data_IF_583034086453
#
_entry.id   IF_583034086453
#
_cell.length_a   1.000
_cell.length_b   1.000
_cell.length_c   1.000
_cell.angle_alpha   90.00
_cell.angle_beta   90.00
_cell.angle_gamma   90.00
#
_symmetry.space_group_name_H-M   'P 1'
#
loop_
_entity.id
_entity.type
_entity.pdbx_description
1 polymer ?
#
# COMPACT_ATOMS: atom_id res chain seq x y z
N UNK A 1 0.71 -12.56 -12.35
CA UNK A 1 1.79 -12.29 -11.76
C UNK A 1 3.27 -12.87 -12.88
N UNK A 2 3.79 -12.02 -12.67
CA UNK A 2 5.28 -11.97 -13.40
C UNK A 2 6.46 -12.58 -12.56
N UNK A 3 6.58 -11.62 -11.68
CA UNK A 3 7.99 -12.40 -10.59
C UNK A 3 7.44 -12.46 -9.65
N UNK A 4 7.98 -13.50 -8.73
CA UNK A 4 7.40 -13.69 -7.28
C UNK A 4 8.54 -14.48 -6.84
N UNK A 5 8.86 -13.83 -5.43
CA UNK A 5 10.03 -14.29 -4.68
C UNK A 5 9.30 -14.77 -3.38
N UNK A 6 9.57 -16.22 -3.41
CA UNK A 6 8.64 -16.69 -2.23
C UNK A 6 9.62 -17.41 -1.33
N UNK A 7 9.69 -17.53 -0.10
CA UNK A 7 10.60 -18.12 0.84
C UNK A 7 12.13 -18.02 0.66
N UNK A 8 12.47 -16.73 -0.10
CA UNK A 8 13.67 -16.34 -0.29
C UNK A 8 14.44 -15.58 1.11
N UNK A 9 15.75 -15.96 1.02
CA UNK A 9 16.26 -15.12 1.64
C UNK A 9 17.53 -14.19 1.33
N UNK A 10 17.71 -13.13 1.57
CA UNK A 10 18.99 -12.20 0.74
C UNK A 10 19.26 -11.89 -0.70
N UNK A 11 17.67 -11.51 -1.15
CA UNK A 11 17.41 -11.30 -2.26
C UNK A 11 17.78 -9.96 -3.26
N UNK A 12 18.39 -9.90 -4.38
CA UNK A 12 18.38 -8.25 -4.77
C UNK A 12 17.78 -8.48 -6.29
N UNK A 13 16.81 -7.82 -6.58
CA UNK A 13 16.14 -7.18 -8.06
C UNK A 13 16.48 -5.94 -8.27
N UNK A 14 17.01 -5.72 -9.30
CA UNK A 14 17.46 -4.50 -10.14
C UNK A 14 17.12 -4.82 -11.33
N UNK A 15 16.65 -3.40 -12.05
CA UNK A 15 17.03 -3.24 -13.33
C UNK A 15 15.82 -3.95 -14.40
N UNK A 16 14.54 -4.11 -13.60
CA UNK A 16 14.08 -4.99 -14.18
C UNK A 16 12.89 -4.17 -14.63
N UNK A 17 12.59 -4.62 -15.98
CA UNK A 17 11.22 -3.90 -17.10
C UNK A 17 9.85 -4.71 -16.70
N UNK A 18 8.69 -4.74 -16.26
CA UNK A 18 8.19 -5.61 -16.16
C UNK A 18 6.90 -5.11 -17.17
N UNK A 19 5.94 -5.40 -18.08
CA UNK A 19 5.16 -5.01 -19.04
C UNK A 19 3.98 -5.54 -18.95
N UNK A 20 3.37 -4.96 -19.03
CA UNK A 20 1.84 -5.89 -19.33
C UNK A 20 0.55 -4.68 -19.82
N UNK A 21 -0.11 -5.19 -20.36
CA UNK A 21 -1.36 -3.97 -20.89
C UNK A 21 -2.03 -3.52 -19.43
N UNK A 22 -2.56 -2.23 -19.42
CA UNK A 22 -3.22 -1.67 -18.19
C UNK A 22 -4.36 -2.29 -17.36
N UNK A 23 -5.59 -3.31 -18.51
CA UNK A 23 -6.49 -3.93 -17.99
C UNK A 23 -6.18 -5.25 -18.16
N UNK A 24 -5.16 -5.91 -17.96
CA UNK A 24 -4.77 -6.94 -17.92
C UNK A 24 -4.89 -7.31 -16.52
N UNK A 25 -5.83 -8.73 -16.50
CA UNK A 25 -6.17 -8.83 -14.74
C UNK A 25 -5.28 -9.76 -14.17
N UNK A 26 -4.80 -9.22 -12.85
CA UNK A 26 -3.63 -10.49 -12.24
C UNK A 26 -2.59 -10.40 -12.77
N UNK A 27 -2.25 -9.30 -13.09
CA UNK A 27 -0.82 -9.26 -13.67
C UNK A 27 0.56 -8.87 -13.16
N UNK A 28 0.51 -8.84 -11.66
CA UNK A 28 1.27 -8.28 -11.00
C UNK A 28 2.62 -8.43 -11.04
N UNK A 29 3.47 -7.45 -10.84
CA UNK A 29 4.69 -7.57 -11.51
C UNK A 29 5.67 -8.21 -10.46
N UNK A 30 5.92 -7.72 -9.36
CA UNK A 30 7.18 -8.05 -8.41
C UNK A 30 5.97 -8.44 -7.14
N UNK A 31 5.56 -9.74 -6.94
CA UNK A 31 5.36 -10.18 -5.91
C UNK A 31 6.23 -11.02 -4.90
N UNK A 32 5.98 -10.82 -3.41
CA UNK A 32 7.21 -10.83 -2.55
C UNK A 32 6.37 -11.64 -1.33
N UNK A 33 6.44 -12.62 -1.50
CA UNK A 33 5.60 -13.58 -0.34
C UNK A 33 6.72 -14.23 0.92
N UNK A 34 6.47 -14.46 2.22
CA UNK A 34 7.55 -15.01 2.99
C UNK A 34 9.08 -15.04 2.44
N UNK A 35 8.96 -14.16 2.74
CA UNK A 35 10.55 -13.59 1.88
C UNK A 35 11.54 -12.89 2.69
N UNK A 36 12.91 -13.02 3.07
CA UNK A 36 13.28 -11.69 4.07
C UNK A 36 14.85 -11.32 3.80
N UNK A 37 14.98 -10.21 3.85
CA UNK A 37 15.98 -9.53 3.40
C UNK A 37 15.96 -9.04 1.65
N UNK A 38 14.94 -8.30 0.91
CA UNK A 38 14.73 -8.59 -0.34
C UNK A 38 15.06 -6.71 -0.35
N UNK A 39 15.84 -6.50 -1.67
CA UNK A 39 16.40 -5.33 -2.25
C UNK A 39 15.71 -5.34 -3.38
N UNK A 40 14.65 -4.46 -3.62
CA UNK A 40 14.34 -4.05 -5.16
C UNK A 40 14.86 -2.75 -5.85
N UNK A 41 15.56 -2.63 -7.12
CA UNK A 41 15.67 -1.39 -7.19
C UNK A 41 15.70 -0.96 -8.31
N UNK A 42 15.14 0.11 -9.24
CA UNK A 42 15.62 0.60 -10.23
C UNK A 42 14.64 -0.05 -11.43
N UNK A 43 13.67 -0.08 -10.68
CA UNK A 43 12.49 -1.08 -11.25
C UNK A 43 11.29 -0.02 -12.59
N UNK A 44 11.18 -0.73 -13.51
CA UNK A 44 10.01 0.06 -14.44
C UNK A 44 8.95 -0.78 -14.04
N UNK A 45 7.75 -0.93 -13.88
CA UNK A 45 6.58 -2.14 -13.79
C UNK A 45 5.45 -1.06 -14.44
N UNK A 46 4.85 -1.30 -14.99
CA UNK A 46 3.44 -1.13 -16.31
C UNK A 46 2.52 -2.30 -16.41
N UNK A 47 1.80 -2.02 -15.17
CA UNK A 47 0.74 -3.61 -15.45
C UNK A 47 -0.80 -3.30 -15.04
N UNK A 48 -1.57 -4.28 -14.99
CA UNK A 48 -2.67 -4.23 -15.17
C UNK A 48 -3.26 -4.48 -13.20
N UNK A 49 -2.02 -5.18 -12.71
CA UNK A 49 -2.24 -4.96 -11.07
C UNK A 49 -1.24 -4.81 -10.50
N UNK A 50 -1.20 -5.11 -9.11
CA UNK A 50 0.07 -4.56 -8.15
C UNK A 50 1.13 -4.57 -9.05
N UNK A 51 2.09 -3.43 -8.73
CA UNK A 51 3.50 -2.99 -9.43
C UNK A 51 4.23 -4.00 -8.58
N UNK A 52 3.97 -3.76 -7.46
CA UNK A 52 5.04 -4.58 -6.25
C UNK A 52 3.65 -5.03 -5.20
N UNK A 53 3.77 -6.15 -4.69
CA UNK A 53 2.53 -6.90 -3.72
C UNK A 53 3.24 -7.31 -2.75
N UNK A 54 3.57 -6.80 -1.23
CA UNK A 54 4.24 -7.53 -0.16
C UNK A 54 3.27 -8.23 0.82
N UNK A 55 3.82 -9.70 0.49
CA UNK A 55 2.08 -10.23 1.56
C UNK A 55 2.88 -11.05 2.66
N UNK A 56 2.16 -11.89 3.83
CA UNK A 56 2.46 -12.47 4.36
C UNK A 56 3.89 -13.21 4.58
N UNK A 57 4.47 -13.12 6.00
CA UNK A 57 5.42 -13.77 6.10
C UNK A 57 7.18 -13.20 5.48
N UNK A 58 6.24 -11.91 5.22
CA UNK A 58 7.62 -11.01 4.67
C UNK A 58 8.43 -10.04 5.46
N UNK A 59 9.93 -9.75 5.64
CA UNK A 59 9.96 -9.17 6.32
C UNK A 59 11.20 -8.26 5.66
N UNK A 60 11.74 -7.48 5.79
CA UNK A 60 13.07 -6.84 5.96
C UNK A 60 13.06 -6.27 4.40
N UNK A 61 11.85 -6.05 3.84
CA UNK A 61 11.69 -5.57 2.33
C UNK A 61 12.33 -3.83 2.07
N UNK A 62 12.87 -3.65 1.18
CA UNK A 62 13.20 -2.30 0.82
C UNK A 62 12.98 -2.53 -0.86
N UNK A 63 12.45 -1.52 -1.34
CA UNK A 63 11.77 -1.00 -3.02
C UNK A 63 12.36 0.32 -2.93
N UNK A 64 13.09 0.49 -3.44
CA UNK A 64 13.50 1.77 -4.13
C UNK A 64 13.84 2.44 -5.30
N UNK A 65 14.22 3.33 -5.71
CA UNK A 65 13.64 4.30 -7.22
C UNK A 65 12.63 3.18 -8.30
N UNK A 66 12.04 3.17 -7.81
CA UNK A 66 10.87 2.41 -8.51
C UNK A 66 9.40 2.88 -9.49
N UNK A 67 9.34 3.22 -10.82
CA UNK A 67 8.47 3.82 -11.51
C UNK A 67 7.65 2.52 -11.67
N UNK A 68 6.49 2.75 -11.44
CA UNK A 68 5.00 2.45 -11.21
C UNK A 68 3.83 2.98 -12.34
N UNK A 69 3.65 2.34 -13.12
CA UNK A 69 2.12 2.98 -13.64
C UNK A 69 2.20 2.55 -15.47
N UNK A 70 0.88 1.79 -15.87
CA UNK A 70 -0.20 1.83 -15.11
C UNK A 70 0.19 0.71 -14.39
N UNK A 71 -1.10 0.78 -13.24
CA UNK A 71 -1.60 -0.93 -12.42
C UNK A 71 -2.04 -0.27 -11.12
N UNK A 72 -2.03 -1.40 -10.16
CA UNK A 72 -2.47 -1.06 -8.62
C UNK A 72 -2.42 -0.48 -7.58
N UNK A 73 -0.54 0.14 -7.63
CA UNK A 73 -0.02 0.68 -7.21
C UNK A 73 0.97 -0.44 -6.67
N UNK A 74 1.42 0.42 -5.35
CA UNK A 74 2.56 -0.76 -4.34
C UNK A 74 1.32 -0.60 -3.19
N UNK A 75 1.21 -2.30 -2.88
CA UNK A 75 0.65 -2.59 -1.60
C UNK A 75 1.36 -3.92 -1.08
N UNK A 76 0.49 -3.17 0.71
CA UNK A 76 1.30 -4.19 1.52
C UNK A 76 -0.05 -5.49 1.54
N UNK A 77 -0.23 -6.76 1.43
CA UNK A 77 -1.03 -7.28 1.35
C UNK A 77 -1.84 -8.01 0.20
N UNK A 78 -2.68 -8.15 0.13
CA UNK A 78 -3.92 -9.09 1.53
C UNK A 78 -3.61 -9.58 2.36
N UNK A 79 -3.81 -9.33 3.54
CA UNK A 79 -2.71 -10.09 4.76
C UNK A 79 -4.23 -10.45 5.53
N UNK A 80 -3.97 -12.05 6.29
CA UNK A 80 -5.26 -12.38 6.93
C UNK A 80 -6.32 -13.16 6.62
N UNK A 81 -6.11 -13.94 5.27
CA UNK A 81 -6.91 -14.49 4.29
C UNK A 81 -7.79 -15.82 4.63
N UNK A 82 -9.12 -15.87 5.02
CA UNK A 82 -9.77 -17.23 5.95
C UNK A 82 -9.29 -16.95 7.89
N UNK A 83 -9.06 -15.77 7.94
CA UNK A 83 -8.68 -16.02 9.99
C UNK A 83 -7.39 -16.10 9.39
N UNK A 84 -6.54 -15.81 8.72
CA UNK A 84 -5.28 -16.47 9.10
C UNK A 84 -4.43 -15.44 9.82
N UNK A 85 -3.23 -15.86 10.85
CA UNK A 85 -2.64 -15.08 10.91
C UNK A 85 -1.17 -14.61 10.05
N UNK A 86 -1.36 -13.46 9.36
CA UNK A 86 -0.72 -13.00 8.81
C UNK A 86 0.81 -11.97 9.12
N UNK A 87 1.92 -12.01 8.61
CA UNK A 87 2.67 -10.74 9.40
C UNK A 87 3.62 -10.10 8.16
N UNK A 88 3.62 -8.80 8.13
CA UNK A 88 4.61 -8.22 7.30
C UNK A 88 5.11 -7.49 8.30
N UNK A 89 6.54 -6.66 8.07
CA UNK A 89 7.68 -5.86 8.85
C UNK A 89 8.60 -5.32 8.50
N UNK A 90 9.12 -4.08 8.69
CA UNK A 90 10.09 -3.34 8.63
C UNK A 90 10.19 -3.10 7.17
N UNK A 91 9.34 -2.61 6.32
CA UNK A 91 8.96 -2.33 4.71
C UNK A 91 9.62 -0.89 4.90
N UNK A 92 10.29 -0.23 3.57
CA UNK A 92 10.94 0.42 3.14
C UNK A 92 10.59 1.36 1.44
N UNK A 93 9.84 1.62 1.40
CA UNK A 93 9.64 2.42 -0.20
C UNK A 93 10.06 3.62 -0.21
N UNK A 94 11.18 4.11 -1.08
CA UNK A 94 11.78 5.11 -1.21
C UNK A 94 12.04 5.61 -2.50
N UNK A 95 11.83 6.32 -2.92
CA UNK A 95 11.61 7.40 -4.13
C UNK A 95 10.87 6.28 -5.36
N UNK A 96 9.69 6.64 -4.83
CA UNK A 96 8.58 5.77 -5.98
C UNK A 96 8.03 7.04 -7.08
N UNK A 97 8.10 6.45 -8.04
CA UNK A 97 6.98 7.45 -9.29
C UNK A 97 5.38 6.71 -9.49
N UNK A 98 4.65 7.00 -9.48
CA UNK A 98 3.15 6.16 -9.09
C UNK A 98 2.41 7.41 -10.26
N UNK A 99 2.28 6.60 -11.62
CA UNK A 99 1.45 6.97 -12.71
C UNK A 99 0.39 6.42 -13.02
N UNK A 100 -0.94 7.11 -13.03
CA UNK A 100 -2.27 6.45 -13.80
C UNK A 100 -2.04 5.45 -13.31
N UNK A 101 -2.30 4.99 -11.63
CA UNK A 101 -2.53 3.98 -11.20
C UNK A 101 -4.07 3.65 -10.35
N UNK A 102 -4.10 2.92 -10.18
CA UNK A 102 -6.06 2.60 -9.21
C UNK A 102 -5.38 2.86 -7.84
N UNK A 103 -4.46 2.78 -7.68
CA UNK A 103 -3.78 3.26 -6.18
C UNK A 103 -2.48 3.51 -6.30
N UNK A 104 -1.91 4.14 -5.06
CA UNK A 104 -0.82 4.51 -4.63
C UNK A 104 0.26 3.82 -3.61
N UNK A 105 -0.24 3.91 -2.80
CA UNK A 105 0.28 2.92 -1.74
C UNK A 105 -0.75 2.54 -1.17
N UNK A 106 -0.91 1.63 -0.73
CA UNK A 106 -2.15 0.42 -0.01
C UNK A 106 -1.73 -0.50 1.03
N UNK A 107 -2.19 -0.52 1.90
CA UNK A 107 -2.50 -1.81 2.91
C UNK A 107 -3.48 -2.40 3.48
N UNK A 108 -3.95 -3.74 2.82
CA UNK A 108 -4.95 -4.44 2.65
C UNK A 108 -4.89 -5.63 3.24
N UNK A 109 -6.30 -5.38 4.62
CA UNK A 109 -6.45 -7.00 5.32
C UNK A 109 -7.54 -7.40 5.08
N UNK A 110 -7.70 -8.45 5.54
CA UNK A 110 -8.91 -9.32 5.49
C UNK A 110 -9.65 -8.91 6.53
N UNK A 111 -10.88 -9.15 6.60
CA UNK A 111 -12.03 -9.15 7.94
C UNK A 111 -11.67 -10.59 8.69
N UNK A 112 -11.44 -10.76 10.11
CA UNK A 112 -11.45 -11.79 10.73
C UNK A 112 -9.67 -12.15 11.12
N UNK A 113 -9.08 -11.88 10.40
CA UNK A 113 -7.54 -12.02 9.80
C UNK A 113 -6.60 -11.42 11.17
N UNK A 114 -5.99 -12.16 11.79
CA UNK A 114 -5.08 -11.95 12.73
C UNK A 114 -3.49 -11.34 12.61
N UNK A 115 -2.51 -11.08 13.48
CA UNK A 115 -0.99 -10.93 12.88
C UNK A 115 -0.64 -9.25 13.02
N UNK A 116 0.26 -9.08 12.35
CA UNK A 116 0.39 -7.58 12.06
C UNK A 116 1.23 -7.33 10.63
N UNK A 117 1.07 -5.73 10.28
CA UNK A 117 1.40 -4.98 9.50
C UNK A 117 2.25 -4.13 10.16
N UNK A 118 3.53 -4.23 10.25
CA UNK A 118 4.23 -2.64 11.41
C UNK A 118 5.65 -2.30 10.65
N UNK A 119 6.42 -1.48 10.74
CA UNK A 119 7.06 -0.53 10.88
C UNK A 119 7.56 0.06 9.28
N UNK A 120 6.81 0.38 8.61
CA UNK A 120 6.03 0.74 7.33
C UNK A 120 6.66 2.26 6.76
N UNK A 121 7.77 2.05 6.12
CA UNK A 121 7.91 3.89 5.40
C UNK A 121 7.26 3.98 4.23
N UNK A 122 6.75 4.90 3.77
CA UNK A 122 6.93 4.98 2.31
C UNK A 122 7.10 6.55 2.41
N UNK A 123 8.47 6.65 1.72
CA UNK A 123 8.91 8.49 1.83
C UNK A 123 9.35 8.75 -0.02
N UNK A 124 9.65 10.15 -0.03
CA UNK A 124 9.81 10.25 -1.08
C UNK A 124 9.11 9.80 -2.98
N UNK A 125 7.66 9.74 -2.10
CA UNK A 125 6.33 9.33 -3.04
C UNK A 125 6.14 10.26 -4.11
N UNK A 126 6.07 10.32 -5.51
CA UNK A 126 5.34 11.35 -6.52
C UNK A 126 4.37 10.77 -7.24
N UNK A 127 3.15 11.32 -7.10
CA UNK A 127 1.97 10.72 -7.67
C UNK A 127 1.53 11.44 -9.08
N UNK A 128 1.26 10.99 -10.11
CA UNK A 128 0.74 11.01 -11.13
C UNK A 128 -0.66 10.93 -11.64
N UNK A 129 -1.98 12.00 -11.52
CA UNK A 129 -3.29 11.11 -11.68
C UNK A 129 -3.63 10.24 -11.15
N UNK A 130 -3.25 9.34 -10.07
CA UNK A 130 -3.61 8.10 -9.28
C UNK A 130 -4.84 8.52 -8.58
N UNK A 131 -5.53 7.03 -8.71
CA UNK A 131 -6.67 7.25 -8.35
C UNK A 131 -6.90 7.42 -6.71
N UNK A 132 -6.32 6.72 -6.36
CA UNK A 132 -6.50 6.84 -4.70
C UNK A 132 -5.25 6.75 -4.42
N UNK A 133 -4.79 7.08 -4.11
CA UNK A 133 -3.49 7.95 -3.07
C UNK A 133 -3.27 7.42 -2.01
N UNK A 134 -3.48 7.09 -1.26
CA UNK A 134 -2.91 6.22 0.33
C UNK A 134 -4.33 5.85 1.25
N UNK A 135 -4.02 4.29 1.08
CA UNK A 135 -5.11 3.44 1.61
C UNK A 135 -4.55 2.72 2.54
N UNK A 136 -5.86 2.74 3.59
CA UNK A 136 -5.11 1.57 4.65
C UNK A 136 -6.68 0.75 4.39
N UNK A 137 -6.94 -0.36 4.46
CA UNK A 137 -8.05 -1.22 4.39
C UNK A 137 -8.45 -2.49 5.36
N UNK A 138 -8.91 -2.44 6.31
CA UNK A 138 -8.77 -3.17 7.44
C UNK A 138 -10.34 -4.85 7.16
N UNK A 139 -11.06 -3.77 6.37
CA UNK A 139 -12.37 -4.73 6.15
C UNK A 139 -12.63 -5.24 4.77
N UNK A 140 -10.97 -5.50 4.23
CA UNK A 140 -11.25 -6.58 2.62
C UNK A 140 -11.95 -7.60 2.72
N UNK A 141 -12.66 -7.94 1.97
CA UNK A 141 -13.23 -9.36 1.46
C UNK A 141 -13.31 -9.47 0.49
N UNK A 142 -13.86 -10.79 -0.20
CA UNK A 142 -14.30 -11.26 -1.85
C UNK A 142 -15.71 -11.12 -1.96
N UNK A 143 -16.26 -11.32 -1.13
CA UNK A 143 -17.74 -11.34 -1.50
C UNK A 143 -18.43 -9.93 -1.34
N UNK A 144 -19.43 -9.72 -2.76
CA UNK A 144 -19.48 -8.25 -3.06
C UNK A 144 -20.92 -8.50 -2.31
N UNK A 145 -21.86 -9.10 -2.42
CA UNK A 145 -22.99 -9.00 -1.60
C UNK A 145 -23.68 -10.51 -0.91
N UNK A 146 -24.18 -10.60 0.30
CA UNK A 146 -24.11 -9.36 1.29
C UNK A 146 -22.27 -9.04 1.66
N UNK A 147 -22.15 -7.83 2.01
CA UNK A 147 -20.89 -7.71 2.15
C UNK A 147 -20.33 -8.13 3.74
N UNK A 148 -19.09 -8.74 3.76
CA UNK A 148 -19.15 -9.75 5.20
C UNK A 148 -19.27 -8.53 6.26
N UNK A 149 -19.74 -8.92 7.20
CA UNK A 149 -19.75 -8.34 8.15
C UNK A 149 -18.54 -7.80 8.86
N UNK A 150 -18.45 -7.52 9.83
CA UNK A 150 -17.65 -6.90 10.05
C UNK A 150 -17.24 -7.85 11.51
N UNK A 151 -16.02 -8.11 11.46
CA UNK A 151 -15.24 -9.36 12.44
C UNK A 151 -14.43 -8.81 13.66
N UNK A 152 -14.57 -9.32 14.89
CA UNK A 152 -13.73 -8.82 15.76
C UNK A 152 -12.15 -8.66 16.03
N UNK A 153 -11.57 -10.13 14.96
CA UNK A 153 -10.59 -10.44 14.80
C UNK A 153 -10.02 -8.98 13.45
N UNK A 154 -8.76 -8.77 13.76
CA UNK A 154 -8.32 -8.13 12.66
C UNK A 154 -6.60 -8.07 12.68
N UNK A 155 -5.75 -7.90 11.48
CA UNK A 155 -4.42 -7.47 11.47
C UNK A 155 -3.69 -6.31 12.18
N UNK A 156 -3.16 -6.48 13.01
CA UNK A 156 -3.18 -4.99 13.79
C UNK A 156 -2.06 -4.42 12.83
N UNK A 157 -1.93 -3.09 12.22
CA UNK A 157 -1.76 -2.03 11.95
C UNK A 157 -0.82 -1.05 12.33
N UNK A 158 0.47 -0.99 13.02
CA UNK A 158 1.36 0.14 13.39
C UNK A 158 2.49 0.74 13.41
N UNK A 159 3.25 1.49 13.13
CA UNK A 159 4.22 1.91 12.99
C UNK A 159 4.36 2.78 11.37
N UNK A 160 3.20 3.47 10.76
CA UNK A 160 3.47 3.42 9.45
C UNK A 160 3.28 5.10 9.22
N UNK A 161 4.52 5.06 8.34
CA UNK A 161 5.37 6.14 8.11
C UNK A 161 4.73 6.57 6.48
N UNK A 162 4.53 7.75 6.32
CA UNK A 162 4.43 8.08 4.93
C UNK A 162 4.62 9.63 4.86
N UNK A 163 5.92 9.70 4.36
CA UNK A 163 6.83 11.24 4.41
C UNK A 163 6.89 11.17 3.20
N UNK A 164 7.42 13.00 2.59
CA UNK A 164 7.77 13.62 1.67
C UNK A 164 6.93 12.96 0.86
N UNK A 165 5.45 12.95 0.61
CA UNK A 165 4.80 12.24 -0.36
C UNK A 165 3.99 13.20 -1.23
N UNK A 166 3.56 13.63 -2.60
CA UNK A 166 3.38 15.06 -3.53
C UNK A 166 2.85 14.13 -4.49
N UNK A 167 1.69 14.86 -5.23
CA UNK A 167 0.28 14.43 -6.01
C UNK A 167 -0.68 14.82 -6.59
N UNK A 168 -1.43 14.26 -7.59
CA UNK A 168 -3.02 14.17 -8.06
C UNK A 168 -3.35 13.56 -8.10
N UNK A 169 -4.44 13.54 -6.74
CA UNK A 169 -5.91 12.46 -6.85
C UNK A 169 -6.67 12.35 -7.91
N UNK A 170 -7.06 11.24 -8.39
CA UNK A 170 -8.29 11.30 -9.53
C UNK A 170 -9.33 11.38 -8.59
N UNK A 171 -9.56 10.74 -7.18
CA UNK A 171 -10.45 10.50 -6.00
C UNK A 171 -10.82 11.76 -5.33
N UNK A 172 -12.03 12.03 -5.22
CA UNK A 172 -11.98 12.73 -4.16
C UNK A 172 -11.02 12.84 -2.57
N UNK A 173 -11.52 11.35 -1.99
CA UNK A 173 -10.52 10.91 -1.13
C UNK A 173 -9.38 10.44 -1.18
N UNK A 174 -8.72 11.52 -1.09
CA UNK A 174 -6.82 11.23 -1.01
C UNK A 174 -6.80 9.96 -0.25
N UNK A 175 -6.72 10.37 1.17
CA UNK A 175 -6.34 9.45 1.59
C UNK A 175 -7.42 8.91 2.45
N UNK A 176 -7.70 7.26 2.62
CA UNK A 176 -8.78 6.63 2.95
C UNK A 176 -8.05 5.57 3.89
N UNK A 177 -8.22 6.00 5.26
CA UNK A 177 -7.98 4.87 6.62
C UNK A 177 -9.21 4.84 7.22
N UNK A 178 -9.68 3.22 6.70
CA UNK A 178 -10.58 2.05 7.50
C UNK A 178 -9.96 1.58 8.48
N UNK A 179 -9.82 1.30 9.26
CA UNK A 179 -9.31 0.52 10.48
C UNK A 179 -10.26 0.27 11.48
N UNK A 180 -10.38 -1.29 12.05
CA UNK A 180 -11.52 -1.61 12.71
C UNK A 180 -11.30 -0.77 14.37
N UNK A 181 -13.12 -0.84 14.82
CA UNK A 181 -12.98 -0.27 16.08
C UNK A 181 -12.18 -0.86 17.41
N UNK A 182 -12.12 -2.56 16.93
CA UNK A 182 -11.21 -3.65 17.93
C UNK A 182 -9.99 -3.68 18.06
N UNK A 183 -9.18 -3.35 16.97
CA UNK A 183 -7.80 -2.79 16.53
C UNK A 183 -8.01 -1.94 15.79
N UNK A 184 -7.79 -0.98 16.35
CA UNK A 184 -7.56 0.67 15.85
C UNK A 184 -6.54 0.73 15.19
N UNK A 185 -6.16 1.36 13.78
CA UNK A 185 -4.90 1.45 13.56
C UNK A 185 -3.88 2.39 14.11
N UNK A 186 -2.47 2.28 14.45
CA UNK A 186 -1.75 3.08 15.84
C UNK A 186 -0.75 3.69 15.15
N UNK A 187 -0.32 4.74 15.64
CA UNK A 187 1.61 4.96 15.12
C UNK A 187 1.27 5.65 14.03
N UNK A 188 0.44 6.22 13.55
CA UNK A 188 0.24 6.69 11.84
C UNK A 188 0.82 7.86 11.67
N UNK A 189 1.86 8.11 10.77
CA UNK A 189 3.05 9.62 10.74
C UNK A 189 2.54 9.94 9.03
N UNK A 190 2.19 10.98 9.06
CA UNK A 190 1.99 11.80 7.83
C UNK A 190 3.00 13.43 7.90
N UNK A 191 3.91 12.81 7.61
CA UNK A 191 5.20 13.93 7.28
C UNK A 191 5.07 14.58 5.57
N UNK A 192 5.27 15.86 5.64
CA UNK A 192 5.10 16.82 4.48
C UNK A 192 4.36 15.41 3.32
N UNK A 193 3.23 15.55 3.36
CA UNK A 193 2.02 14.61 2.26
C UNK A 193 1.36 15.85 2.11
N UNK A 194 1.30 16.30 0.37
CA UNK A 194 0.52 17.09 -0.01
C UNK A 194 0.11 16.70 -1.43
N UNK A 195 -1.30 16.26 -1.45
CA UNK A 195 -2.13 15.77 -2.48
C UNK A 195 -3.01 16.76 -2.50
N UNK A 196 -3.13 16.96 -4.08
CA UNK A 196 -3.96 17.70 -4.53
C UNK A 196 -5.67 16.83 -5.51
N UNK A 197 -5.96 17.85 -5.82
CA UNK A 197 -6.75 17.25 -7.47
C UNK A 197 -6.86 18.37 -8.62
N UNK A 198 -6.95 17.54 -9.75
CA UNK A 198 -6.12 18.37 -10.90
C UNK A 198 -7.53 19.95 -11.32
N UNK A 199 -8.37 19.67 -10.82
CA UNK A 199 -9.33 20.99 -10.99
C UNK A 199 -9.71 21.54 -10.09
N UNK A 200 -9.50 21.26 -8.42
CA UNK A 200 -9.77 21.34 -7.07
C UNK A 200 -9.14 21.42 -6.38
N UNK A 201 -8.79 22.42 -5.18
CA UNK A 201 -7.89 22.11 -4.13
C UNK A 201 -8.98 21.30 -2.97
N UNK A 202 -10.35 21.10 -2.97
CA UNK A 202 -11.28 20.49 -2.32
C UNK A 202 -10.45 18.57 -2.67
N UNK A 203 -9.45 18.58 -2.02
CA UNK A 203 -9.17 16.99 -1.84
C UNK A 203 -9.53 16.48 -0.13
N UNK A 204 -9.99 15.52 -0.05
CA UNK A 204 -10.64 14.77 1.32
C UNK A 204 -9.59 13.99 2.02
N UNK A 205 -9.77 13.76 3.35
CA UNK A 205 -9.69 12.56 4.10
C UNK A 205 -10.46 11.99 4.27
N UNK A 206 -10.39 10.44 4.58
CA UNK A 206 -11.70 9.63 5.57
C UNK A 206 -10.79 8.85 6.23
N UNK A 207 -11.25 9.06 7.92
CA UNK A 207 -10.10 8.49 8.45
C UNK A 207 -11.11 7.38 9.31
N UNK A 208 -11.13 6.38 9.82
CA UNK A 208 -11.72 6.04 10.88
C UNK A 208 -10.97 4.75 11.56
N UNK A 209 -11.22 4.84 12.78
CA UNK A 209 -10.59 3.85 13.73
C UNK A 209 -8.73 3.99 13.58
N UNK A 210 -8.53 5.10 13.36
CA UNK A 210 -7.12 5.29 13.76
C UNK A 210 -6.79 6.64 14.20
N UNK A 211 -5.14 6.42 15.10
CA UNK A 211 -4.61 7.61 15.56
C UNK A 211 -3.24 7.37 14.78
N UNK A 212 -3.42 8.93 14.24
CA UNK A 212 -2.67 9.72 13.17
C UNK A 212 -1.32 11.03 14.26
N UNK A 213 -0.59 11.06 13.64
CA UNK A 213 0.52 12.43 13.83
C UNK A 213 0.72 12.68 12.69
N UNK A 214 0.12 14.59 12.77
CA UNK A 214 0.80 15.60 11.25
C UNK A 214 1.98 15.72 11.95
N UNK A 215 2.80 15.98 10.81
CA UNK A 215 4.01 16.97 11.08
C UNK A 215 4.71 17.65 9.61
N UNK A 216 4.93 18.33 9.57
CA UNK A 216 4.95 19.45 8.64
C UNK A 216 3.95 19.89 7.83
N UNK A 217 3.98 19.98 6.64
CA UNK A 217 2.59 20.17 5.31
C UNK A 217 1.84 19.16 5.50
N UNK A 218 0.88 19.28 5.64
CA UNK A 218 -0.11 17.80 5.11
C UNK A 218 -1.66 18.34 5.19
N UNK A 219 -1.47 18.13 3.63
CA UNK A 219 -2.83 18.30 2.62
C UNK A 219 -3.34 16.87 1.72
N UNK A 220 -4.26 16.24 1.88
CA UNK A 220 -5.53 16.91 3.13
C UNK A 220 -5.20 16.02 4.46
N UNK A 221 -5.61 16.38 5.27
CA UNK A 221 -5.34 15.79 6.54
C UNK A 221 -7.08 15.08 7.01
N UNK A 222 -6.72 14.03 8.17
CA UNK A 222 -7.60 13.31 8.51
C UNK A 222 -7.75 14.30 9.87
#
# INVERSE_FOLDING_TARGET
MHLTFQKCINVKASKLVVTAPGHSPNTDGIHVTETQNIHIQNCTIRTGDDCISIVGGSKNVEATDITCGPGHGISIGSLGAGGSFDYVSNVMVNRAILTETTNGLRIKTWQGGSGYAKNITFQNVEMHNVRNPIIINQFYCDKKEPSCSEQASAVEISNIVYKNITGISVSEEAINFKCSKTFPCHEIWLEDVNLARQEDENVKAACDSVKWTNQGNVSPSC
#
